data_IF_935012295572
#
_entry.id   IF_935012295572
#
_cell.length_a   1.000
_cell.length_b   1.000
_cell.length_c   1.000
_cell.angle_alpha   90.00
_cell.angle_beta   90.00
_cell.angle_gamma   90.00
#
_symmetry.space_group_name_H-M   'P 1'
#
loop_
_entity.id
_entity.type
_entity.pdbx_description
1 polymer ?
#
# COMPACT_ATOMS: atom_id res chain seq x y z
N UNK A 1 28.34 -11.48 -26.16
CA UNK A 1 27.56 -12.66 -25.55
C UNK A 1 27.30 -12.11 -24.03
N UNK A 2 25.94 -11.24 -24.00
CA UNK A 2 25.52 -11.21 -22.22
C UNK A 2 24.82 -11.90 -21.61
N UNK A 3 25.52 -12.45 -20.50
CA UNK A 3 25.15 -13.93 -19.65
C UNK A 3 23.83 -13.19 -19.07
N UNK A 4 22.95 -13.86 -19.36
CA UNK A 4 21.20 -13.24 -19.22
C UNK A 4 21.26 -14.23 -18.04
N UNK A 5 20.94 -13.33 -16.83
CA UNK A 5 20.66 -13.52 -15.37
C UNK A 5 19.23 -13.89 -15.22
N UNK A 6 18.75 -15.23 -15.13
CA UNK A 6 17.18 -15.40 -14.88
C UNK A 6 16.14 -14.76 -13.77
N UNK A 7 15.05 -14.27 -14.35
CA UNK A 7 14.54 -13.04 -13.43
C UNK A 7 13.53 -14.30 -13.14
N UNK A 8 13.97 -13.75 -11.83
CA UNK A 8 13.07 -14.59 -10.80
C UNK A 8 14.08 -15.20 -9.58
N UNK A 9 13.77 -14.65 -8.43
CA UNK A 9 14.03 -14.70 -6.88
C UNK A 9 15.34 -13.69 -6.86
N UNK A 10 15.16 -12.29 -6.96
CA UNK A 10 16.20 -11.41 -6.29
C UNK A 10 15.51 -10.24 -5.85
N UNK A 11 15.52 -10.01 -4.20
CA UNK A 11 14.03 -9.44 -3.30
C UNK A 11 13.62 -8.22 -3.62
N UNK A 12 12.15 -8.73 -4.21
CA UNK A 12 11.06 -7.81 -4.46
C UNK A 12 11.02 -7.30 -2.56
N UNK A 13 11.21 -5.83 -2.51
CA UNK A 13 11.25 -5.56 -0.57
C UNK A 13 9.82 -4.84 -1.02
N UNK A 14 8.80 -5.82 -0.20
CA UNK A 14 7.50 -4.73 -0.23
C UNK A 14 7.25 -3.77 0.97
N UNK A 15 6.55 -3.01 0.70
CA UNK A 15 6.32 -2.33 1.67
C UNK A 15 4.92 -2.63 2.89
N UNK A 16 5.37 -3.77 3.23
CA UNK A 16 4.78 -4.68 4.24
C UNK A 16 5.45 -5.82 4.56
N UNK A 17 5.39 -6.65 6.29
CA UNK A 17 6.30 -7.37 6.40
C UNK A 17 5.04 -8.62 7.15
N UNK A 18 5.70 -9.46 6.87
CA UNK A 18 4.76 -10.83 7.19
C UNK A 18 5.55 -11.49 8.28
N UNK A 19 4.86 -11.07 9.59
CA UNK A 19 5.31 -11.42 11.05
C UNK A 19 4.76 -13.13 11.41
N UNK A 20 4.02 -13.58 10.43
CA UNK A 20 3.75 -15.25 11.11
C UNK A 20 4.36 -15.98 9.69
N UNK A 21 5.38 -16.84 9.77
CA UNK A 21 5.72 -17.55 9.05
C UNK A 21 5.00 -19.00 9.69
N UNK A 22 4.01 -19.25 8.40
CA UNK A 22 3.53 -20.79 9.02
C UNK A 22 3.23 -21.10 7.65
N UNK A 23 2.21 -22.54 7.99
CA UNK A 23 1.55 -23.03 6.77
C UNK A 23 0.17 -22.16 6.19
N UNK A 24 0.58 -21.32 5.48
CA UNK A 24 -0.35 -20.12 4.79
C UNK A 24 -1.79 -20.53 4.14
N UNK A 25 -2.97 -19.92 5.13
CA UNK A 25 -4.02 -20.22 4.53
C UNK A 25 -3.94 -20.26 3.13
N UNK A 26 -4.79 -20.55 2.19
CA UNK A 26 -5.34 -20.95 1.15
C UNK A 26 -4.96 -19.43 0.56
N UNK A 27 -3.96 -19.27 -0.38
CA UNK A 27 -3.78 -17.74 -1.05
C UNK A 27 -4.59 -18.47 -2.45
N UNK A 28 -6.07 -17.29 -2.08
CA UNK A 28 -7.13 -17.21 -3.44
C UNK A 28 -6.60 -16.58 -4.42
N UNK A 29 -5.77 -17.53 -5.45
CA UNK A 29 -4.92 -16.79 -6.54
C UNK A 29 -6.66 -16.20 -7.03
N UNK A 30 -6.92 -14.52 -7.11
CA UNK A 30 -7.54 -14.22 -8.19
C UNK A 30 -7.23 -14.41 -9.33
N UNK A 31 -7.66 -14.66 -10.12
CA UNK A 31 -7.09 -14.42 -11.62
C UNK A 31 -8.02 -13.12 -12.37
N UNK A 32 -7.85 -12.11 -12.03
CA UNK A 32 -8.09 -10.53 -12.20
C UNK A 32 -7.16 -9.87 -12.57
N UNK A 33 -7.39 -9.41 -13.47
CA UNK A 33 -5.82 -8.19 -13.32
C UNK A 33 -6.23 -6.81 -12.88
N UNK A 34 -5.67 -5.90 -12.34
CA UNK A 34 -6.31 -4.31 -12.16
C UNK A 34 -6.76 -3.85 -12.93
N UNK A 35 -7.11 -2.93 -12.69
CA UNK A 35 -7.85 -2.00 -13.86
C UNK A 35 -7.14 -1.00 -14.17
N UNK A 36 -6.34 -1.47 -15.93
CA UNK A 36 -5.89 -0.23 -16.37
C UNK A 36 -5.95 0.78 -16.19
N UNK A 37 -6.73 2.20 -15.31
CA UNK A 37 -6.35 3.32 -15.61
C UNK A 37 -6.12 3.56 -14.16
N UNK A 38 -5.30 2.70 -13.57
CA UNK A 38 -4.74 3.14 -12.43
C UNK A 38 -2.82 3.30 -12.29
N UNK A 39 -2.80 4.65 -11.93
CA UNK A 39 -1.64 5.41 -12.00
C UNK A 39 -0.57 4.17 -11.75
N UNK A 40 0.73 4.33 -11.75
CA UNK A 40 1.84 3.87 -11.04
C UNK A 40 1.67 4.70 -9.49
N UNK A 41 1.78 3.95 -8.56
CA UNK A 41 1.97 4.86 -7.31
C UNK A 41 3.62 4.16 -6.86
N UNK A 42 4.36 3.49 -7.60
CA UNK A 42 6.13 3.24 -7.06
C UNK A 42 6.58 2.90 -8.70
N UNK A 43 7.25 2.92 -9.14
CA UNK A 43 8.60 2.46 -10.16
C UNK A 43 9.34 1.49 -9.33
N UNK A 44 9.86 0.09 -9.61
CA UNK A 44 10.38 -0.57 -9.47
C UNK A 44 12.08 -0.31 -9.76
N UNK A 45 12.47 0.26 -8.72
CA UNK A 45 14.21 0.67 -8.91
C UNK A 45 15.31 -0.33 -9.85
N UNK A 46 14.34 -1.92 -9.57
CA UNK A 46 15.56 -2.87 -10.63
C UNK A 46 14.97 -2.95 -11.75
N UNK A 47 13.50 -2.91 -12.05
CA UNK A 47 13.30 -3.53 -13.51
C UNK A 47 12.89 -2.55 -14.00
N UNK A 48 12.92 -1.36 -13.30
CA UNK A 48 12.36 0.28 -13.81
C UNK A 48 10.98 -0.26 -13.85
N UNK A 49 10.04 -1.10 -13.55
CA UNK A 49 8.71 -1.47 -14.12
C UNK A 49 7.63 -0.62 -13.33
N UNK A 50 6.59 0.06 -13.62
CA UNK A 50 5.74 0.38 -12.64
C UNK A 50 5.03 -0.52 -12.04
N UNK A 51 4.85 -0.07 -10.59
CA UNK A 51 3.89 -0.90 -9.72
C UNK A 51 2.50 -0.41 -9.35
N UNK A 52 1.51 -0.57 -9.84
CA UNK A 52 0.18 0.13 -9.95
C UNK A 52 -0.62 0.19 -8.79
N UNK A 53 -0.35 -1.48 -8.24
CA UNK A 53 -1.17 -1.41 -6.97
C UNK A 53 0.10 -2.04 -5.67
N UNK A 54 0.82 -1.53 -4.62
CA UNK A 54 1.85 -1.69 -3.74
C UNK A 54 0.78 -2.81 -2.73
N UNK A 55 2.02 -3.59 -2.40
CA UNK A 55 1.49 -4.43 -1.43
C UNK A 55 1.85 -4.04 -0.09
N UNK A 56 0.43 -4.78 0.60
CA UNK A 56 -0.43 -4.00 1.99
C UNK A 56 -0.91 -3.12 1.63
N UNK A 57 -1.69 -2.76 0.18
CA UNK A 57 -2.96 -2.43 -0.25
C UNK A 57 -4.43 -3.34 0.32
N UNK A 58 -4.95 -2.62 0.77
CA UNK A 58 -6.19 -3.66 1.12
C UNK A 58 -6.81 -3.37 -0.76
N UNK A 59 -7.75 -4.44 -1.15
CA UNK A 59 -8.27 -4.60 -2.71
C UNK A 59 -9.47 -5.26 -2.38
N UNK A 60 -10.19 -5.33 -3.65
CA UNK A 60 -11.49 -5.51 -3.72
C UNK A 60 -12.17 -5.62 -5.03
N UNK A 61 -13.20 -6.22 -5.28
CA UNK A 61 -13.51 -6.40 -7.01
C UNK A 61 -14.45 -5.21 -7.17
N UNK A 62 -14.45 -4.17 -8.46
CA UNK A 62 -15.22 -3.13 -8.27
C UNK A 62 -16.17 -3.73 -8.93
N UNK A 63 -17.71 -3.20 -8.59
CA UNK A 63 -19.02 -3.70 -9.26
C UNK A 63 -19.34 -2.67 -9.34
N UNK A 64 -20.34 -2.80 -10.38
CA UNK A 64 -21.41 -1.55 -10.85
C UNK A 64 -20.77 -0.11 -11.10
N UNK A 65 -21.33 0.91 -11.22
CA UNK A 65 -21.09 2.24 -11.53
C UNK A 65 -19.52 2.64 -11.32
N UNK A 66 -18.72 2.22 -12.02
CA UNK A 66 -16.97 2.44 -12.70
C UNK A 66 -16.34 3.15 -13.73
N UNK A 67 -15.58 3.72 -13.47
CA UNK A 67 -14.84 3.92 -15.10
C UNK A 67 -15.08 3.18 -16.32
N UNK A 68 -15.19 3.22 -17.09
CA UNK A 68 -14.68 2.12 -18.32
C UNK A 68 -14.13 0.96 -18.22
N UNK A 69 -14.96 -0.15 -18.59
CA UNK A 69 -13.81 -0.94 -18.58
C UNK A 69 -13.34 -1.62 -17.17
N UNK A 70 -13.70 -0.92 -15.47
CA UNK A 70 -13.04 -1.31 -14.75
C UNK A 70 -14.24 -2.22 -13.62
N UNK A 71 -15.08 -2.54 -14.15
CA UNK A 71 -16.14 -3.61 -13.73
C UNK A 71 -15.46 -4.68 -13.93
N UNK A 72 -15.54 -5.42 -12.81
CA UNK A 72 -14.80 -7.13 -12.66
C UNK A 72 -13.53 -6.86 -12.49
N UNK A 73 -12.75 -5.96 -12.23
CA UNK A 73 -11.65 -6.43 -12.17
C UNK A 73 -11.06 -5.41 -10.61
N UNK A 74 -9.64 -5.92 -10.44
CA UNK A 74 -9.30 -5.47 -9.45
C UNK A 74 -8.88 -4.15 -8.69
N UNK A 75 -9.80 -3.38 -7.59
CA UNK A 75 -9.12 -2.16 -7.65
C UNK A 75 -9.08 -1.93 -6.17
N UNK A 76 -8.28 -0.80 -5.54
CA UNK A 76 -8.18 -0.31 -4.11
C UNK A 76 -9.68 -0.22 -3.12
N UNK A 77 -9.26 -1.47 -2.01
CA UNK A 77 -11.30 -1.35 -1.91
C UNK A 77 -11.50 0.33 -0.99
N UNK A 78 -12.36 0.47 -0.81
CA UNK A 78 -13.55 1.81 -0.40
C UNK A 78 -14.60 1.55 0.28
N UNK A 79 -14.56 2.25 1.40
CA UNK A 79 -15.94 2.49 1.44
C UNK A 79 -16.33 4.14 1.30
N UNK A 80 -17.61 3.98 0.77
CA UNK A 80 -18.18 5.29 0.45
C UNK A 80 -19.44 5.39 0.58
N UNK A 81 -19.92 6.79 1.13
CA UNK A 81 -21.07 7.55 1.73
C UNK A 81 -21.68 8.69 0.32
N UNK A 82 -22.23 8.54 -0.63
CA UNK A 82 -23.05 9.54 -1.74
C UNK A 82 -21.83 9.80 -2.68
N UNK A 83 -21.18 10.96 -3.06
CA UNK A 83 -20.58 10.92 -4.31
C UNK A 83 -19.22 11.70 -4.17
N UNK A 84 -18.48 10.80 -4.32
CA UNK A 84 -17.02 11.07 -4.07
C UNK A 84 -16.30 11.54 -5.01
N UNK A 85 -15.07 12.48 -5.29
CA UNK A 85 -13.78 12.10 -6.28
C UNK A 85 -12.52 11.36 -6.07
N UNK A 86 -12.41 10.27 -6.98
CA UNK A 86 -10.84 9.98 -6.76
C UNK A 86 -10.06 10.71 -7.92
N UNK A 87 -9.03 11.56 -7.22
CA UNK A 87 -8.17 11.71 -7.88
C UNK A 87 -6.69 11.15 -8.23
N UNK A 88 -6.63 10.80 -9.81
CA UNK A 88 -5.00 9.99 -10.06
C UNK A 88 -4.32 10.71 -10.17
N UNK A 89 -3.44 10.79 -9.54
CA UNK A 89 -2.28 11.70 -9.70
C UNK A 89 -1.16 10.72 -10.41
N UNK A 90 -0.39 11.62 -11.58
CA UNK A 90 0.41 10.40 -11.87
C UNK A 90 2.35 11.19 -12.63
N UNK A 91 3.12 10.25 -12.08
CA UNK A 91 4.25 10.33 -12.36
C UNK A 91 4.63 11.36 -13.86
N UNK A 92 5.53 12.20 -14.18
CA UNK A 92 5.61 12.72 -15.40
C UNK A 92 6.44 11.49 -16.22
N UNK A 93 6.94 10.50 -16.05
CA UNK A 93 7.16 8.99 -16.84
C UNK A 93 6.39 8.35 -17.13
N UNK A 94 4.99 8.66 -16.62
CA UNK A 94 3.78 7.89 -17.30
C UNK A 94 3.78 7.76 -18.64
N UNK A 95 3.87 8.65 -19.27
CA UNK A 95 3.99 8.30 -21.30
C UNK A 95 5.02 7.45 -21.46
N UNK A 96 6.30 7.03 -20.41
CA UNK A 96 7.07 6.49 -21.04
C UNK A 96 6.51 4.44 -20.64
N UNK A 97 5.50 3.66 -20.00
CA UNK A 97 5.17 3.34 -20.27
C UNK A 97 4.08 2.94 -20.83
N UNK A 98 2.91 3.89 -21.51
CA UNK A 98 1.50 3.95 -22.00
C UNK A 98 0.76 3.89 -20.93
N UNK A 99 0.77 4.53 -19.99
CA UNK A 99 0.10 4.73 -18.61
C UNK A 99 -0.53 6.06 -19.21
N UNK A 100 -1.64 6.46 -18.54
CA UNK A 100 -2.28 7.83 -18.53
C UNK A 100 -1.35 9.15 -18.19
N UNK A 101 -1.38 10.09 -19.28
CA UNK A 101 -0.11 10.98 -18.80
C UNK A 101 -0.40 11.58 -18.16
N UNK A 102 -1.77 12.46 -18.01
CA UNK A 102 -2.07 13.30 -17.01
C UNK A 102 -2.97 13.18 -15.94
N UNK A 103 -3.17 13.94 -15.13
CA UNK A 103 -4.06 13.32 -14.07
C UNK A 103 -5.43 13.38 -14.32
N UNK A 104 -6.06 12.27 -13.43
CA UNK A 104 -7.59 11.49 -14.02
C UNK A 104 -8.44 11.90 -12.27
N UNK A 105 -9.77 12.26 -12.64
CA UNK A 105 -10.85 12.02 -11.41
C UNK A 105 -11.71 11.52 -11.95
N UNK A 106 -12.62 10.35 -11.28
CA UNK A 106 -13.09 9.60 -11.34
C UNK A 106 -13.93 10.51 -10.48
N UNK A 107 -15.27 10.77 -11.07
CA UNK A 107 -16.60 11.41 -10.43
C UNK A 107 -17.51 10.21 -10.13
N UNK A 108 -18.08 10.24 -8.91
CA UNK A 108 -18.87 8.92 -8.04
C UNK A 108 -18.35 7.87 -8.30
N UNK A 109 -17.18 7.45 -7.20
CA UNK A 109 -16.66 6.22 -7.24
C UNK A 109 -17.65 5.74 -6.28
N UNK A 110 -17.76 3.92 -6.58
CA UNK A 110 -18.94 2.98 -5.69
C UNK A 110 -17.85 2.95 -4.39
N UNK A 111 -18.34 2.47 -3.90
CA UNK A 111 -17.99 1.56 -2.73
C UNK A 111 -16.88 -0.23 -3.52
N UNK A 112 -16.27 -0.60 -2.79
CA UNK A 112 -15.44 -1.19 -3.16
C UNK A 112 -15.01 -2.54 -1.89
N UNK A 113 -16.20 -3.66 -1.88
CA UNK A 113 -15.81 -4.18 -0.49
C UNK A 113 -14.74 -4.48 -0.61
N UNK A 114 -14.31 -5.45 0.90
CA UNK A 114 -12.53 -5.67 0.47
C UNK A 114 -12.31 -7.61 0.58
N UNK A 115 -11.63 -7.92 -0.26
CA UNK A 115 -11.70 -9.08 -0.51
C UNK A 115 -9.80 -9.69 0.74
N UNK A 116 -9.62 -8.89 0.62
CA UNK A 116 -8.18 -9.14 1.36
C UNK A 116 -6.73 -8.00 1.46
N UNK A 117 -5.56 -8.49 1.24
CA UNK A 117 -4.83 -6.83 1.23
C UNK A 117 -3.60 -7.89 0.25
N UNK A 118 -3.08 -7.25 -0.74
CA UNK A 118 -2.13 -7.30 -1.08
C UNK A 118 -0.94 -7.80 -0.66
N UNK A 119 -0.49 -9.20 -1.26
CA UNK A 119 1.00 -9.62 -0.40
C UNK A 119 2.12 -9.29 -1.91
N UNK A 120 1.96 -8.76 -2.94
CA UNK A 120 3.10 -8.79 -3.53
C UNK A 120 2.56 -7.39 -4.81
N UNK A 121 3.51 -6.75 -4.88
CA UNK A 121 3.39 -5.45 -6.02
C UNK A 121 2.44 -6.11 -7.21
N UNK A 122 1.58 -5.30 -7.66
CA UNK A 122 0.77 -5.83 -8.71
C UNK A 122 1.49 -4.75 -9.89
N UNK A 123 2.19 -4.69 -11.18
CA UNK A 123 2.35 -4.59 -12.00
C UNK A 123 1.43 -4.11 -12.94
N UNK A 124 1.90 -3.26 -13.76
CA UNK A 124 0.46 -2.78 -14.71
C UNK A 124 0.26 -4.02 -15.37
N UNK A 125 -0.91 -3.75 -15.44
CA UNK A 125 -0.72 -5.22 -16.74
C UNK A 125 -0.95 -4.76 -18.50
N UNK A 126 -1.09 -3.06 -18.69
CA UNK A 126 -0.88 -2.37 -19.89
C UNK A 126 0.58 -2.95 -20.64
N UNK A 127 1.64 -2.98 -19.83
CA UNK A 127 3.00 -3.52 -20.38
C UNK A 127 2.89 -4.93 -21.28
N UNK A 128 1.99 -5.77 -20.64
CA UNK A 128 1.59 -6.74 -21.48
C UNK A 128 0.93 -6.64 -22.68
N UNK A 129 0.38 -6.05 -22.69
CA UNK A 129 -0.23 -5.57 -24.40
C UNK A 129 0.91 -4.48 -24.95
N UNK A 130 1.36 -4.21 -25.07
CA UNK A 130 2.64 -3.37 -25.17
C UNK A 130 3.75 -4.37 -26.02
N UNK A 131 4.44 -4.69 -25.02
CA UNK A 131 5.59 -5.92 -25.48
C UNK A 131 5.44 -7.06 -25.07
N UNK A 132 5.73 -7.84 -26.58
CA UNK A 132 5.73 -8.94 -26.97
C UNK A 132 6.38 -10.10 -26.08
N UNK A 133 7.20 -9.86 -25.84
CA UNK A 133 8.61 -10.52 -24.72
C UNK A 133 7.90 -10.69 -22.83
N UNK A 134 7.00 -9.91 -22.95
CA UNK A 134 6.44 -9.60 -21.37
C UNK A 134 5.22 -10.15 -21.07
N UNK A 135 5.65 -11.34 -19.71
CA UNK A 135 4.49 -12.02 -18.98
C UNK A 135 4.27 -11.45 -17.99
N UNK A 136 3.07 -11.17 -17.21
CA UNK A 136 3.13 -10.81 -15.85
C UNK A 136 2.51 -12.05 -15.39
N UNK A 137 2.06 -11.83 -13.77
CA UNK A 137 1.60 -13.28 -13.54
C UNK A 137 0.02 -12.46 -13.59
N UNK A 138 -0.80 -13.16 -14.28
CA UNK A 138 -2.20 -12.90 -14.49
C UNK A 138 -3.02 -13.29 -12.71
N UNK A 139 -2.61 -14.13 -12.23
CA UNK A 139 -2.94 -14.55 -10.27
C UNK A 139 -2.17 -13.54 -9.78
N UNK A 140 -3.27 -12.37 -9.42
CA UNK A 140 -3.16 -12.08 -7.89
C UNK A 140 -3.06 -12.68 -6.63
N UNK A 141 -2.30 -12.91 -5.90
CA UNK A 141 -2.68 -13.15 -4.62
C UNK A 141 -3.06 -12.30 -3.64
N UNK A 142 -4.03 -12.87 -2.85
CA UNK A 142 -4.94 -11.75 -1.96
C UNK A 142 -4.92 -12.62 -0.66
N UNK A 143 -4.02 -12.41 0.45
CA UNK A 143 -4.03 -12.60 1.96
C UNK A 143 -5.08 -12.25 2.55
N UNK A 144 -5.94 -13.14 3.45
CA UNK A 144 -6.28 -13.54 4.55
C UNK A 144 -6.38 -14.02 5.76
N UNK A 145 -6.49 -13.73 6.89
CA UNK A 145 -6.28 -14.99 8.20
C UNK A 145 -5.12 -14.41 8.60
N UNK A 146 -4.20 -13.15 8.65
CA UNK A 146 -2.45 -12.51 8.03
C UNK A 146 -2.21 -11.95 9.05
N UNK A 147 -1.15 -11.57 9.66
CA UNK A 147 -0.42 -10.54 10.72
C UNK A 147 0.56 -9.76 8.91
N UNK A 148 0.50 -8.65 9.18
CA UNK A 148 1.01 -8.19 8.27
C UNK A 148 1.19 -6.68 9.45
N UNK A 149 2.84 -6.07 8.73
CA UNK A 149 3.18 -4.97 9.42
C UNK A 149 3.47 -3.81 8.36
N UNK A 150 2.96 -2.56 8.94
CA UNK A 150 2.26 -1.74 7.40
C UNK A 150 2.96 -0.13 7.88
N UNK A 151 3.63 0.58 7.25
CA UNK A 151 3.56 1.71 7.08
C UNK A 151 2.40 3.04 7.34
N UNK A 152 2.48 3.51 8.93
CA UNK A 152 1.11 4.65 8.44
C UNK A 152 1.93 6.02 7.73
N UNK A 153 0.92 6.10 6.78
CA UNK A 153 0.68 7.51 6.14
C UNK A 153 -0.19 8.18 6.10
N UNK A 154 -1.17 7.59 6.38
CA UNK A 154 -2.65 8.45 6.40
C UNK A 154 -2.76 9.07 7.82
N UNK A 155 -3.36 10.31 7.63
CA UNK A 155 -3.44 10.98 9.21
C UNK A 155 -5.00 9.48 9.84
N UNK A 156 -5.91 9.07 9.11
CA UNK A 156 -6.53 8.12 9.72
C UNK A 156 -5.90 6.76 9.84
N UNK A 157 -4.81 6.38 9.63
CA UNK A 157 -3.84 5.30 10.44
C UNK A 157 -2.87 5.43 11.40
N UNK A 158 -2.60 6.98 11.62
CA UNK A 158 -2.04 7.53 12.53
C UNK A 158 -3.03 7.62 13.71
N UNK A 159 -4.33 7.50 13.80
CA UNK A 159 -5.02 7.30 14.60
C UNK A 159 -5.31 5.88 15.07
N UNK A 160 -4.42 5.06 14.52
CA UNK A 160 -5.10 3.51 15.11
C UNK A 160 -3.86 3.12 15.95
N UNK A 161 -4.79 2.19 17.03
CA UNK A 161 -3.89 1.91 18.29
C UNK A 161 -4.03 0.60 18.23
N UNK A 162 -3.15 -0.05 19.45
CA UNK A 162 -3.56 -1.39 19.78
C UNK A 162 -4.50 -1.85 20.26
N UNK A 163 -5.20 -2.96 19.95
CA UNK A 163 -6.56 -3.41 20.29
C UNK A 163 -7.37 -2.83 19.44
N UNK A 164 -7.31 -1.68 18.77
CA UNK A 164 -8.05 -0.86 17.86
C UNK A 164 -8.80 -2.51 16.39
N UNK A 165 -10.46 -2.21 16.05
CA UNK A 165 -10.81 -2.41 15.11
C UNK A 165 -10.25 -1.90 13.52
N UNK A 166 -9.89 -2.28 13.06
CA UNK A 166 -9.27 -1.68 11.42
C UNK A 166 -10.29 -1.96 10.48
N UNK A 167 -10.97 -1.43 9.78
CA UNK A 167 -11.57 -1.00 8.96
C UNK A 167 -10.85 -0.63 7.42
N UNK A 168 -11.38 -0.83 6.01
CA UNK A 168 -10.77 -0.01 5.27
C UNK A 168 -11.33 1.52 4.78
N UNK A 169 -10.44 2.56 4.97
CA UNK A 169 -10.38 4.24 4.64
C UNK A 169 -12.34 4.24 3.89
N UNK A 170 -12.61 5.29 4.94
CA UNK A 170 -14.12 5.71 4.74
C UNK A 170 -14.44 7.20 4.46
N UNK A 171 -14.90 7.33 3.01
CA UNK A 171 -15.01 8.61 2.57
C UNK A 171 -16.49 8.84 2.50
N UNK A 172 -16.77 9.85 3.05
CA UNK A 172 -18.25 10.96 2.89
C UNK A 172 -18.86 11.69 1.81
N UNK A 173 -19.58 12.05 2.24
CA UNK A 173 -20.12 13.19 0.05
C UNK A 173 -19.50 14.07 0.19
N UNK A 174 -18.48 14.89 -1.20
CA UNK A 174 -17.92 15.50 -1.41
C UNK A 174 -16.36 15.48 -0.73
N UNK A 175 -16.21 14.40 -0.40
CA UNK A 175 -14.70 14.38 -0.30
C UNK A 175 -14.30 13.42 -1.38
N UNK A 176 -12.72 14.43 -1.59
CA UNK A 176 -11.25 13.80 -2.63
C UNK A 176 -10.55 12.86 -1.70
N UNK A 177 -10.75 12.32 -2.60
CA UNK A 177 -9.50 11.17 -2.55
C UNK A 177 -7.91 10.78 -3.80
N UNK A 178 -7.38 10.58 -3.35
CA UNK A 178 -6.25 10.57 -4.27
C UNK A 178 -5.54 9.03 -3.96
N UNK A 179 -4.67 8.94 -4.74
CA UNK A 179 -4.18 7.53 -5.10
C UNK A 179 -2.52 8.01 -6.58
N UNK A 180 -1.79 7.45 -6.79
CA UNK A 180 -0.63 7.06 -7.59
C UNK A 180 0.62 8.21 -7.06
N UNK A 181 1.55 8.06 -7.33
CA UNK A 181 2.75 8.02 -7.12
C UNK A 181 3.22 9.67 -7.13
N UNK A 182 2.28 10.54 -7.72
CA UNK A 182 2.64 12.10 -8.15
C UNK A 182 1.89 12.78 -7.10
N UNK A 183 1.61 12.58 -5.82
CA UNK A 183 0.96 13.05 -4.11
C UNK A 183 2.05 14.17 -3.43
N UNK A 184 1.70 15.14 -3.03
CA UNK A 184 2.04 15.45 -2.49
C UNK A 184 1.94 14.85 -1.31
N UNK A 185 2.70 15.61 0.23
CA UNK A 185 2.46 14.98 1.40
C UNK A 185 1.45 15.05 1.96
N UNK A 186 1.03 16.40 1.98
CA UNK A 186 -0.74 16.80 2.25
C UNK A 186 -1.40 15.86 1.54
N UNK A 187 -1.76 15.46 0.53
CA UNK A 187 -2.50 14.61 0.06
C UNK A 187 -2.06 13.46 0.27
N UNK A 188 -0.69 12.85 0.36
CA UNK A 188 -0.64 11.44 1.24
C UNK A 188 -1.46 11.45 2.04
N UNK A 189 -0.80 12.43 3.67
CA UNK A 189 -1.58 12.30 4.82
C UNK A 189 -3.02 12.36 4.87
N UNK A 190 -3.90 12.63 3.80
CA UNK A 190 -5.59 12.48 3.48
C UNK A 190 -6.21 11.72 3.52
N UNK A 191 -6.45 11.08 2.43
CA UNK A 191 -7.58 10.17 2.08
C UNK A 191 -6.70 9.12 0.86
N UNK A 192 -6.34 8.31 1.25
CA UNK A 192 -5.83 7.63 -0.05
C UNK A 192 -6.35 5.91 -0.12
N UNK A 193 -6.70 5.72 -1.41
CA UNK A 193 -7.63 4.41 -1.74
C UNK A 193 -6.70 3.56 -1.29
N UNK A 194 -7.82 2.42 -0.51
CA UNK A 194 -6.99 1.11 0.41
C UNK A 194 -6.34 1.11 1.14
N UNK A 195 -6.71 1.83 2.14
CA UNK A 195 -5.37 2.30 3.37
C UNK A 195 -6.55 2.32 4.11
N UNK A 196 -6.03 1.87 5.13
CA UNK A 196 -6.90 1.56 6.74
C UNK A 196 -7.30 2.62 7.14
N UNK A 197 -8.34 2.33 8.42
CA UNK A 197 -8.34 3.46 9.34
C UNK A 197 -9.00 2.43 10.48
N UNK A 198 -9.20 3.56 11.92
CA UNK A 198 -9.75 2.72 13.07
C UNK A 198 -11.53 2.71 12.61
N UNK A 199 -12.07 1.31 12.75
CA UNK A 199 -13.25 1.34 12.56
C UNK A 199 -14.18 2.47 13.67
N UNK A 200 -15.27 2.71 12.95
CA UNK A 200 -15.98 3.95 13.46
C UNK A 200 -17.30 3.40 13.85
N UNK A 201 -18.42 2.79 14.59
CA UNK A 201 -19.66 2.64 14.25
C UNK A 201 -20.64 3.32 14.45
N UNK A 202 -20.53 5.07 14.44
CA UNK A 202 -20.90 6.28 14.39
C UNK A 202 -20.95 6.70 12.89
N UNK A 203 -20.15 6.06 11.43
CA UNK A 203 -20.34 5.86 10.47
C UNK A 203 -21.45 5.50 9.76
N UNK A 204 -22.04 5.98 8.53
CA UNK A 204 -23.05 5.59 7.43
C UNK A 204 -22.86 5.10 6.59
N UNK A 205 -22.05 4.52 6.15
CA UNK A 205 -22.28 3.57 5.11
C UNK A 205 -23.15 3.08 4.32
N UNK A 206 -23.54 3.53 3.36
CA UNK A 206 -24.88 2.66 2.71
C UNK A 206 -25.54 1.84 3.05
N UNK A 207 -26.60 1.63 3.90
CA UNK A 207 -27.73 0.34 4.32
C UNK A 207 -26.62 -0.67 5.46
N UNK A 208 -26.33 0.00 6.47
CA UNK A 208 -25.97 -0.81 7.46
C UNK A 208 -24.51 -1.40 7.72
N UNK A 209 -23.91 -1.74 6.16
CA UNK A 209 -22.89 -2.64 5.52
C UNK A 209 -21.68 -2.31 6.26
N UNK A 210 -21.62 -1.53 7.10
CA UNK A 210 -19.72 -1.12 7.79
C UNK A 210 -19.28 -2.30 8.00
N UNK A 211 -19.66 -3.19 9.09
CA UNK A 211 -19.22 -4.30 8.96
C UNK A 211 -18.21 -4.95 8.02
N UNK A 212 -18.79 -5.01 6.64
CA UNK A 212 -18.26 -5.92 5.85
C UNK A 212 -17.01 -4.70 5.28
N UNK A 213 -16.36 -3.63 5.73
CA UNK A 213 -15.34 -3.36 5.94
C UNK A 213 -14.45 -3.44 6.67
N UNK A 214 -14.64 -3.88 7.57
CA UNK A 214 -13.74 -4.75 8.38
C UNK A 214 -13.10 -5.51 7.81
N UNK A 215 -11.38 -5.52 8.31
CA UNK A 215 -10.21 -5.94 8.03
C UNK A 215 -9.73 -7.13 8.94
N UNK A 216 -10.00 -6.27 10.51
CA UNK A 216 -9.28 -7.12 11.00
C UNK A 216 -8.92 -6.42 12.68
N UNK A 217 -7.73 -6.44 13.21
CA UNK A 217 -7.72 -5.42 14.72
C UNK A 217 -6.32 -5.46 14.49
N UNK A 218 -6.21 -4.08 14.80
CA UNK A 218 -4.98 -3.61 15.31
C UNK A 218 -3.84 -4.66 16.64
N UNK A 219 -2.81 -5.45 16.33
CA UNK A 219 -2.17 -5.99 17.23
C UNK A 219 -1.24 -5.33 18.15
N UNK A 220 -0.66 -4.06 17.19
CA UNK A 220 0.93 -3.35 17.93
C UNK A 220 0.55 -2.12 17.07
N UNK A 221 0.92 -0.59 18.00
CA UNK A 221 1.01 0.68 17.26
C UNK A 221 2.52 1.23 17.81
N UNK A 222 3.54 1.19 16.82
CA UNK A 222 5.02 1.38 17.49
C UNK A 222 5.08 2.98 16.67
N UNK A 223 5.55 3.92 17.82
CA UNK A 223 6.24 5.04 16.92
C UNK A 223 7.44 4.87 16.51
N UNK A 224 8.28 3.99 15.54
CA UNK A 224 9.54 3.43 15.62
C UNK A 224 10.63 4.93 15.06
N UNK A 225 9.90 5.78 14.52
CA UNK A 225 11.28 6.63 14.27
C UNK A 225 10.60 8.23 14.39
N UNK A 226 11.39 8.59 14.63
CA UNK A 226 11.42 10.34 15.06
C UNK A 226 12.18 11.14 13.53
N UNK A 227 11.61 12.03 13.31
CA UNK A 227 12.15 13.71 12.41
C UNK A 227 11.65 14.63 11.78
N UNK A 228 11.60 15.00 10.61
CA UNK A 228 10.97 16.31 10.35
C UNK A 228 9.29 16.18 10.16
N UNK A 229 8.63 17.31 10.67
CA UNK A 229 7.23 17.67 10.41
C UNK A 229 6.84 17.31 9.00
N UNK A 230 5.56 16.54 8.98
CA UNK A 230 4.97 16.28 7.67
C UNK A 230 6.03 15.95 6.35
N UNK A 231 6.92 14.69 6.71
CA UNK A 231 7.59 14.63 5.91
C UNK A 231 7.88 12.76 5.42
N UNK A 232 7.84 12.56 4.44
CA UNK A 232 8.12 11.54 3.66
C UNK A 232 9.26 10.35 4.20
N UNK A 233 8.90 9.64 5.00
CA UNK A 233 10.77 8.51 5.40
C UNK A 233 11.16 7.83 4.24
N UNK A 234 12.43 8.43 3.60
CA UNK A 234 12.94 7.87 2.46
C UNK A 234 14.64 7.00 2.89
N UNK A 235 15.20 5.94 1.90
CA UNK A 235 16.41 5.86 1.84
C UNK A 235 17.57 6.75 2.57
N UNK A 236 17.69 8.38 2.27
CA UNK A 236 18.92 9.33 2.42
C UNK A 236 18.02 9.76 4.08
N UNK A 237 16.44 9.59 4.51
CA UNK A 237 16.28 10.72 5.64
C UNK A 237 17.01 10.41 6.71
N UNK A 238 16.70 11.63 7.80
CA UNK A 238 17.70 11.58 8.65
C UNK A 238 17.09 11.34 10.21
N UNK A 239 15.88 10.78 9.56
CA UNK A 239 14.88 9.96 10.85
C UNK A 239 16.08 9.10 11.94
N UNK A 240 15.76 9.80 13.20
CA UNK A 240 16.27 8.95 14.03
C UNK A 240 15.32 7.56 14.86
N UNK A 241 16.26 6.26 15.18
CA UNK A 241 15.36 5.64 15.64
C UNK A 241 15.17 5.81 17.06
N UNK A 242 13.93 5.74 17.66
CA UNK A 242 13.34 5.42 18.89
C UNK A 242 13.97 4.32 19.65
N UNK A 243 13.46 3.70 21.21
CA UNK A 243 13.59 3.40 21.45
C UNK A 243 12.96 2.16 21.52
N UNK A 244 11.78 2.23 21.37
CA UNK A 244 11.00 0.97 20.89
C UNK A 244 10.48 0.76 19.26
N UNK A 245 11.38 1.66 18.68
CA UNK A 245 12.26 1.21 17.51
C UNK A 245 12.96 0.18 17.40
N UNK A 246 13.94 0.71 18.38
CA UNK A 246 15.33 0.10 18.37
C UNK A 246 15.20 -1.77 18.99
N UNK A 247 13.87 -1.52 19.92
CA UNK A 247 13.79 -2.74 20.27
C UNK A 247 13.04 -3.75 19.41
N UNK A 248 12.52 -3.48 18.66
CA UNK A 248 11.05 -3.83 17.65
C UNK A 248 12.48 -4.15 16.37
N UNK A 249 13.16 -3.75 16.42
CA UNK A 249 14.21 -3.89 14.87
C UNK A 249 15.73 -4.53 15.27
N UNK A 250 15.77 -5.06 16.82
CA UNK A 250 16.64 -5.27 17.60
C UNK A 250 17.43 -6.43 17.05
N UNK A 251 16.77 -7.17 16.14
CA UNK A 251 17.56 -8.35 15.38
C UNK A 251 17.85 -7.90 13.89
N UNK A 252 17.40 -7.58 13.18
CA UNK A 252 17.95 -6.58 12.22
C UNK A 252 19.27 -5.67 12.77
N UNK A 253 19.76 -4.93 13.60
CA UNK A 253 20.80 -4.76 13.81
C UNK A 253 21.87 -5.31 14.50
N UNK A 254 21.74 -7.15 14.26
CA UNK A 254 22.56 -8.25 14.18
C UNK A 254 23.40 -8.89 13.04
N UNK A 255 22.87 -8.07 11.63
CA UNK A 255 22.57 -8.34 10.25
C UNK A 255 23.72 -7.49 10.10
N UNK A 256 24.03 -6.26 10.40
CA UNK A 256 25.00 -4.71 10.28
C UNK A 256 26.23 -5.16 10.24
N UNK A 257 27.06 -6.32 11.22
CA UNK A 257 28.32 -6.23 11.18
C UNK A 257 29.03 -7.46 10.11
N UNK A 258 28.86 -7.09 8.85
CA UNK A 258 29.50 -7.75 7.79
C UNK A 258 30.50 -6.43 7.12
N UNK A 259 31.69 -5.97 7.27
CA UNK A 259 32.35 -4.71 6.59
C UNK A 259 32.57 -4.91 4.94
N UNK A 260 31.90 -4.16 4.39
CA UNK A 260 32.23 -4.64 2.95
C UNK A 260 30.74 -4.52 2.30
N UNK A 261 30.22 -5.34 2.69
CA UNK A 261 28.40 -5.47 2.35
C UNK A 261 27.57 -4.03 2.41
N UNK A 262 27.35 -3.31 1.64
CA UNK A 262 26.60 -2.66 1.72
C UNK A 262 25.25 -3.11 1.43
N UNK A 263 24.90 -3.62 2.64
CA UNK A 263 23.75 -4.35 2.61
C UNK A 263 22.86 -3.14 3.33
N UNK A 264 21.24 -3.59 2.78
CA UNK A 264 20.30 -2.48 3.07
C UNK A 264 20.39 -2.14 4.57
N UNK A 265 20.21 -0.94 5.42
CA UNK A 265 20.70 -0.67 6.41
C UNK A 265 21.17 0.31 7.03
N UNK A 266 22.16 0.77 6.19
CA UNK A 266 23.35 1.61 6.26
C UNK A 266 22.91 3.29 5.92
N UNK A 267 22.28 3.24 4.80
CA UNK A 267 21.65 4.83 4.72
C UNK A 267 20.01 5.24 5.36
N UNK A 268 19.56 3.95 5.36
CA UNK A 268 18.46 4.42 6.27
C UNK A 268 18.49 3.78 8.09
N UNK A 269 19.80 4.46 8.47
CA UNK A 269 19.83 4.68 10.09
C UNK A 269 19.35 3.07 10.51
N UNK A 270 19.44 1.98 9.77
CA UNK A 270 18.56 0.90 11.02
C UNK A 270 17.38 0.46 10.38
N UNK A 271 16.26 1.47 9.72
CA UNK A 271 14.78 1.41 9.38
C UNK A 271 14.62 0.64 8.36
N UNK A 272 13.85 -0.68 8.69
CA UNK A 272 13.55 -1.84 7.76
C UNK A 272 12.58 -1.20 5.95
N UNK A 273 13.75 -1.97 5.75
CA UNK A 273 13.00 -1.32 3.87
C UNK A 273 11.24 -1.09 3.74
N UNK A 274 10.82 -2.07 4.14
CA UNK A 274 8.92 -2.11 4.10
C UNK A 274 8.36 -0.70 4.70
N UNK A 275 9.28 -0.27 5.59
CA UNK A 275 8.67 1.16 6.13
C UNK A 275 9.24 2.46 6.02
N UNK A 276 10.19 2.35 4.82
CA UNK A 276 10.00 3.71 3.52
C UNK A 276 9.08 3.98 3.27
N UNK A 277 8.25 5.02 3.05
CA UNK A 277 7.39 5.53 2.62
C UNK A 277 6.74 5.99 3.81
N UNK A 278 6.52 5.79 5.26
CA UNK A 278 6.19 5.97 6.15
C UNK A 278 5.78 7.71 6.22
N UNK A 279 4.91 8.43 6.62
CA UNK A 279 4.90 9.98 6.65
C UNK A 279 4.99 10.26 8.18
N UNK A 280 5.07 10.78 8.94
CA UNK A 280 5.33 11.83 9.97
C UNK A 280 4.00 12.45 10.08
N UNK A 281 3.79 12.18 11.58
CA UNK A 281 2.65 12.74 12.05
C UNK A 281 2.70 14.38 12.40
N UNK A 282 1.92 15.47 12.62
CA UNK A 282 2.00 16.55 13.25
C UNK A 282 3.02 16.62 14.54
N UNK A 283 3.42 15.80 15.12
CA UNK A 283 4.37 15.34 16.35
C UNK A 283 5.61 14.93 15.64
N UNK A 284 6.08 14.22 14.48
CA UNK A 284 6.89 14.20 13.58
C UNK A 284 7.52 12.45 14.05
N UNK A 285 6.58 11.99 14.44
CA UNK A 285 6.28 10.43 14.84
C UNK A 285 6.17 9.95 13.37
N UNK A 286 6.83 9.14 13.11
CA UNK A 286 6.97 7.67 12.07
C UNK A 286 6.24 6.37 12.85
N UNK A 287 4.97 6.08 12.14
CA UNK A 287 4.52 4.29 13.11
C UNK A 287 4.78 3.74 12.37
N UNK A 288 4.56 2.21 13.20
CA UNK A 288 4.47 1.37 12.27
C UNK A 288 3.18 0.15 12.96
N UNK A 289 2.09 -0.07 11.71
CA UNK A 289 1.22 -0.38 12.67
C UNK A 289 1.06 -2.36 12.16
N UNK A 290 0.91 -2.85 12.71
CA UNK A 290 1.15 -4.65 13.13
C UNK A 290 -0.33 -4.82 12.91
N UNK A 291 -1.28 -5.30 11.86
CA UNK A 291 -2.58 -5.53 11.73
C UNK A 291 -2.61 -7.02 11.55
N UNK A 292 -3.44 -7.92 11.88
CA UNK A 292 -4.34 -9.00 12.12
C UNK A 292 -5.10 -8.54 11.18
N UNK A 293 -5.19 -8.98 9.69
CA UNK A 293 -6.28 -9.47 8.39
C UNK A 293 -7.24 -10.27 9.07
N UNK A 294 -8.39 -10.21 8.67
CA UNK A 294 -9.56 -11.64 8.93
C UNK A 294 -10.42 -10.75 9.10
N UNK A 295 -11.28 -11.50 7.40
CA UNK A 295 -12.18 -10.68 6.63
C UNK A 295 -13.08 -11.71 7.34
#
# INVERSE_FOLDING_TARGET
MATRIPRGYDAVRPPYLELCEGERPNVHAVPLEAWTGLPAVRVDEYHHDPIVIDAGTVVGVITGNAPANAAGKLFPAVAVSGSITAVMKHHSDGASWGLPTSDVSISSLTSVKPIGVVYQPIYSFMLQETFTNYKRNDNVGVVTDYVIQIPAITTDEHAIRAGDMVAVAHASDGETWNYGSGLSIAQKQSKLLGRYRKFDTSLNVTNGEQAEFVIGRCLSSIVFATGAADSELRSDSTAALTADGQKEFQDLNRVQTVPGLKLSGSGTAGVPAHLLSAVSDGSNNYRALTILVRL
#
